data_IF_779862948239
#
_entry.id   IF_779862948239
#
_cell.length_a   1.000
_cell.length_b   1.000
_cell.length_c   1.000
_cell.angle_alpha   90.00
_cell.angle_beta   90.00
_cell.angle_gamma   90.00
#
_symmetry.space_group_name_H-M   'P 1'
#
loop_
_entity.id
_entity.type
_entity.pdbx_description
1 polymer ?
#
# COMPACT_ATOMS: atom_id res chain seq x y z
N UNK A 1 -39.71 -17.72 11.01
CA UNK A 1 -38.20 -17.40 10.73
C UNK A 1 -38.29 -16.99 9.17
N UNK A 2 -37.78 -15.41 9.22
CA UNK A 2 -38.06 -15.15 7.53
C UNK A 2 -36.55 -15.25 6.54
N UNK A 3 -36.67 -15.91 5.86
CA UNK A 3 -35.55 -16.33 5.25
C UNK A 3 -34.88 -14.85 4.73
N UNK A 4 -33.76 -15.04 4.65
CA UNK A 4 -32.86 -13.59 3.74
C UNK A 4 -33.35 -13.89 2.34
N UNK A 5 -33.52 -13.10 1.29
CA UNK A 5 -33.51 -12.89 0.31
C UNK A 5 -32.17 -12.88 -0.31
N UNK A 6 -31.09 -13.69 -0.76
CA UNK A 6 -29.91 -13.62 -1.23
C UNK A 6 -29.90 -13.15 -2.60
N UNK A 7 -29.33 -11.60 -2.41
CA UNK A 7 -29.11 -11.53 -3.95
C UNK A 7 -27.69 -11.95 -4.69
N UNK A 8 -28.23 -12.40 -5.99
CA UNK A 8 -26.81 -12.80 -6.88
C UNK A 8 -26.79 -11.66 -7.57
N UNK A 9 -25.58 -11.89 -8.31
CA UNK A 9 -25.40 -10.51 -9.33
C UNK A 9 -24.00 -11.67 -10.14
N UNK A 10 -24.77 -11.76 -11.58
CA UNK A 10 -23.71 -12.40 -12.59
C UNK A 10 -23.02 -11.45 -13.07
N UNK A 11 -21.72 -11.76 -13.14
CA UNK A 11 -20.69 -10.65 -13.67
C UNK A 11 -19.83 -11.38 -14.59
N UNK A 12 -19.04 -10.98 -15.46
CA UNK A 12 -18.10 -11.54 -16.30
C UNK A 12 -17.28 -12.51 -15.69
N UNK A 13 -16.26 -13.20 -16.56
CA UNK A 13 -15.08 -13.75 -15.89
C UNK A 13 -14.23 -13.10 -15.54
N UNK A 14 -13.85 -12.04 -16.38
CA UNK A 14 -12.90 -10.61 -16.58
C UNK A 14 -13.01 -10.10 -15.30
N UNK A 15 -14.46 -9.56 -14.83
CA UNK A 15 -14.39 -8.88 -13.60
C UNK A 15 -14.70 -9.75 -12.10
N UNK A 16 -15.10 -11.27 -12.45
CA UNK A 16 -14.08 -11.85 -11.14
C UNK A 16 -13.07 -12.15 -11.01
N UNK A 17 -12.46 -12.38 -11.42
CA UNK A 17 -11.13 -12.15 -12.19
C UNK A 17 -10.26 -10.73 -11.35
N UNK A 18 -10.86 -10.07 -11.56
CA UNK A 18 -10.48 -8.82 -10.68
C UNK A 18 -10.78 -8.33 -9.21
N UNK A 19 -12.28 -8.90 -8.67
CA UNK A 19 -12.69 -9.15 -8.05
C UNK A 19 -11.80 -10.21 -7.13
N UNK A 20 -11.56 -11.40 -7.87
CA UNK A 20 -10.58 -12.02 -7.01
C UNK A 20 -9.15 -11.28 -6.34
N UNK A 21 -8.76 -10.93 -7.50
CA UNK A 21 -7.57 -10.14 -7.00
C UNK A 21 -7.59 -8.89 -6.02
N UNK A 22 -8.51 -8.22 -6.21
CA UNK A 22 -8.79 -7.24 -5.30
C UNK A 22 -8.96 -7.83 -3.19
N UNK A 23 -10.02 -9.26 -3.31
CA UNK A 23 -10.14 -9.92 -2.36
C UNK A 23 -8.51 -10.36 -1.79
N UNK A 24 -7.74 -10.48 -2.94
CA UNK A 24 -6.35 -11.32 -2.40
C UNK A 24 -5.16 -10.51 -1.77
N UNK A 25 -5.51 -9.20 -2.52
CA UNK A 25 -4.70 -7.60 -1.94
C UNK A 25 -5.47 -7.48 -0.42
N UNK A 26 -6.62 -7.45 -0.13
CA UNK A 26 -7.42 -7.32 1.45
C UNK A 26 -6.66 -8.38 2.28
N UNK A 27 -6.89 -9.63 1.67
CA UNK A 27 -6.33 -10.92 2.46
C UNK A 27 -4.63 -10.83 2.93
N UNK A 28 -3.90 -10.18 2.25
CA UNK A 28 -2.78 -9.78 1.99
C UNK A 28 -2.33 -8.71 3.23
N UNK A 29 -3.26 -7.74 3.52
CA UNK A 29 -3.19 -6.70 4.26
C UNK A 29 -3.42 -7.39 5.63
N UNK A 30 -4.60 -7.77 5.78
CA UNK A 30 -5.18 -8.74 7.22
C UNK A 30 -4.00 -9.53 7.55
N UNK A 31 -3.68 -10.58 6.22
CA UNK A 31 -2.69 -12.13 7.15
C UNK A 31 -1.55 -11.50 7.32
N UNK A 32 -0.47 -10.33 6.82
CA UNK A 32 0.71 -9.80 7.04
C UNK A 32 0.33 -8.95 8.18
N UNK A 33 -0.83 -8.26 8.71
CA UNK A 33 -0.70 -7.51 9.28
C UNK A 33 -0.58 -6.09 9.30
N UNK A 34 -0.37 -5.71 8.33
CA UNK A 34 0.15 -4.45 7.31
C UNK A 34 -0.52 -3.26 7.33
N UNK A 35 0.07 -2.14 7.97
CA UNK A 35 -0.59 -0.69 8.06
C UNK A 35 -0.91 -0.51 6.81
N UNK A 36 -1.91 0.89 6.01
CA UNK A 36 -1.70 1.17 5.37
C UNK A 36 -1.70 2.54 5.21
N UNK A 37 -1.03 3.60 5.14
CA UNK A 37 -0.64 5.26 5.38
C UNK A 37 -1.10 6.16 4.40
N UNK A 38 -1.36 7.32 4.34
CA UNK A 38 -1.31 8.00 3.32
C UNK A 38 -0.85 9.48 3.76
N UNK A 39 0.05 9.76 3.13
CA UNK A 39 0.98 11.17 3.24
C UNK A 39 0.32 12.14 1.93
N UNK A 40 -0.26 13.21 2.65
CA UNK A 40 -0.24 14.34 1.79
C UNK A 40 0.70 15.13 1.26
N UNK A 41 1.28 15.34 0.45
CA UNK A 41 2.66 16.38 -0.37
C UNK A 41 2.22 17.77 -0.96
N UNK A 42 2.47 18.39 -0.24
CA UNK A 42 2.55 19.80 -1.38
C UNK A 42 3.05 19.76 -2.54
N UNK A 43 2.02 20.21 -3.72
CA UNK A 43 2.86 19.78 -5.06
C UNK A 43 3.47 21.58 -5.57
N UNK A 44 3.68 22.78 -4.41
CA UNK A 44 3.87 24.03 -4.36
C UNK A 44 3.10 24.72 -5.49
N UNK A 45 2.13 24.04 -5.78
CA UNK A 45 0.86 24.86 -6.60
C UNK A 45 -0.31 25.59 -5.39
N UNK A 46 -0.97 26.60 -5.72
CA UNK A 46 -1.88 27.36 -4.85
C UNK A 46 -2.84 26.31 -4.31
N UNK A 47 -3.04 25.51 -3.52
CA UNK A 47 -3.78 24.53 -3.02
C UNK A 47 -3.94 22.87 -3.35
N UNK A 48 -3.24 22.22 -4.05
CA UNK A 48 -3.21 21.26 -5.11
C UNK A 48 -2.35 20.28 -4.20
N UNK A 49 -2.50 19.04 -3.77
CA UNK A 49 -1.73 18.15 -2.89
C UNK A 49 -1.95 16.84 -4.01
N UNK A 50 -0.53 16.25 -4.01
CA UNK A 50 -0.61 14.31 -3.73
C UNK A 50 -0.41 13.90 -3.14
N UNK A 51 -2.00 12.83 -3.04
CA UNK A 51 -1.77 11.80 -2.02
C UNK A 51 -0.79 10.66 -2.40
N UNK A 52 0.67 10.22 -1.24
CA UNK A 52 1.22 9.24 -1.13
C UNK A 52 0.41 7.55 -0.75
N UNK A 53 0.60 6.78 -1.02
CA UNK A 53 0.18 6.04 -0.22
C UNK A 53 1.45 4.79 0.10
N UNK A 54 1.75 4.33 1.17
CA UNK A 54 2.46 3.49 1.66
C UNK A 54 1.75 2.48 2.16
N UNK A 55 2.46 1.16 2.44
CA UNK A 55 2.26 -0.31 2.93
C UNK A 55 3.22 -0.78 4.03
N UNK A 56 3.19 -0.53 4.89
CA UNK A 56 4.22 -0.72 6.04
C UNK A 56 4.06 -1.78 6.78
N UNK A 57 5.45 -2.65 6.63
CA UNK A 57 5.48 -3.55 7.29
C UNK A 57 6.00 -3.98 9.22
N UNK A 58 5.55 -5.18 9.95
CA UNK A 58 6.10 -4.89 11.52
C UNK A 58 7.41 -5.39 11.55
N UNK A 59 8.34 -5.06 12.15
CA UNK A 59 9.39 -6.55 12.15
C UNK A 59 9.70 -5.69 13.55
N UNK A 60 10.78 -7.03 14.48
CA UNK A 60 10.91 -7.23 15.81
C UNK A 60 12.50 -6.42 15.67
N UNK A 61 13.65 -6.84 14.33
CA UNK A 61 14.52 -5.81 14.21
C UNK A 61 13.95 -4.89 13.95
N UNK A 62 15.33 -3.62 14.31
CA UNK A 62 15.22 -2.34 13.72
C UNK A 62 15.57 -2.02 12.79
N UNK A 63 14.90 -0.95 11.64
CA UNK A 63 13.70 -0.31 12.41
C UNK A 63 12.77 -1.22 12.38
N UNK A 64 11.79 -0.76 13.10
CA UNK A 64 10.58 -1.94 14.00
C UNK A 64 9.57 -1.85 12.42
N UNK A 65 9.42 -0.66 11.68
CA UNK A 65 8.46 -0.89 10.69
C UNK A 65 8.94 -0.45 9.53
N UNK A 66 8.92 -1.03 8.03
CA UNK A 66 9.54 -0.73 6.70
C UNK A 66 8.59 -0.27 5.56
N UNK A 67 8.45 0.16 5.02
CA UNK A 67 7.61 0.74 3.81
C UNK A 67 8.01 -0.58 2.98
N UNK A 68 7.18 -1.25 2.77
CA UNK A 68 7.21 -2.83 1.81
C UNK A 68 6.57 -2.30 0.49
N UNK A 69 5.77 -1.20 0.31
CA UNK A 69 5.33 -0.67 -0.85
C UNK A 69 4.99 0.47 -1.15
N UNK A 70 4.90 1.84 -2.03
CA UNK A 70 4.92 2.93 -2.13
C UNK A 70 4.23 3.36 -3.51
N UNK A 71 2.99 4.29 -3.45
CA UNK A 71 2.53 4.77 -4.86
C UNK A 71 2.11 6.47 -4.65
N UNK A 72 2.67 7.16 -5.67
CA UNK A 72 2.97 8.80 -5.09
C UNK A 72 1.62 9.08 -6.63
N UNK A 73 0.70 7.88 -7.33
CA UNK A 73 -0.47 8.12 -8.03
C UNK A 73 -1.63 7.71 -7.51
N UNK A 74 -2.00 7.69 -5.75
CA UNK A 74 -2.89 7.46 -4.94
C UNK A 74 -3.72 5.92 -5.45
N UNK A 75 -2.86 5.22 -6.06
CA UNK A 75 -3.12 3.94 -6.25
C UNK A 75 -2.87 2.74 -5.37
N UNK A 76 -3.49 2.50 -4.17
CA UNK A 76 -3.60 1.55 -3.42
C UNK A 76 -3.13 0.23 -4.02
N UNK A 77 -3.70 -0.26 -5.16
CA UNK A 77 -3.93 -1.42 -5.30
C UNK A 77 -2.50 -1.65 -6.11
N UNK A 78 -1.57 -0.95 -6.79
CA UNK A 78 -0.17 -0.85 -7.27
C UNK A 78 1.13 -0.74 -5.60
N UNK A 79 0.29 -0.11 -5.25
CA UNK A 79 0.78 0.01 -3.63
C UNK A 79 1.26 -1.68 -2.84
N UNK A 80 0.21 -2.15 -2.80
CA UNK A 80 -0.27 -3.35 -2.31
C UNK A 80 0.08 -4.33 -3.09
N UNK A 81 0.54 -4.79 -4.45
CA UNK A 81 0.99 -4.95 -5.42
C UNK A 81 2.66 -5.04 -5.40
N UNK A 82 3.35 -3.58 -5.30
CA UNK A 82 4.69 -3.58 -4.64
C UNK A 82 5.08 -4.62 -3.50
N UNK A 83 4.19 -4.25 -2.40
CA UNK A 83 4.94 -4.60 -1.29
C UNK A 83 4.77 -6.40 -1.43
N UNK A 84 3.75 -7.50 -2.31
CA UNK A 84 3.74 -8.33 -2.47
C UNK A 84 4.86 -8.96 -3.27
N UNK A 85 5.48 -7.79 -3.89
CA UNK A 85 6.68 -8.39 -4.42
C UNK A 85 7.81 -8.02 -3.68
N UNK A 86 8.01 -7.29 -2.75
CA UNK A 86 8.86 -6.99 -1.75
C UNK A 86 9.46 -8.17 -1.27
N UNK A 87 11.33 -8.07 -1.00
CA UNK A 87 11.58 -9.16 -0.16
C UNK A 87 11.04 -9.18 1.67
N UNK A 88 11.08 -9.96 2.29
CA UNK A 88 10.67 -10.56 3.43
C UNK A 88 11.12 -9.03 4.39
N UNK A 89 12.42 -9.03 4.41
CA UNK A 89 12.83 -7.95 5.71
C UNK A 89 13.56 -6.96 4.25
N UNK A 90 13.18 -5.76 3.02
CA UNK A 90 13.42 -4.77 3.00
C UNK A 90 14.15 -4.43 3.34
N UNK A 91 14.96 -3.44 3.17
CA UNK A 91 16.25 -2.42 3.64
C UNK A 91 15.46 -1.21 4.31
N UNK A 92 16.01 -0.67 5.61
CA UNK A 92 15.81 0.34 6.15
C UNK A 92 15.69 1.76 5.23
N UNK A 93 14.34 2.45 5.18
CA UNK A 93 14.37 3.00 4.08
C UNK A 93 15.22 4.65 4.43
N UNK A 94 16.42 5.20 3.40
CA UNK A 94 17.16 5.80 3.65
C UNK A 94 16.46 7.44 4.04
N UNK A 95 16.61 8.29 4.95
CA UNK A 95 16.36 9.33 5.19
C UNK A 95 16.64 10.09 3.52
N UNK A 96 15.36 11.42 3.50
CA UNK A 96 15.92 11.91 2.18
C UNK A 96 15.59 13.65 2.84
N UNK A 97 16.45 14.01 1.60
CA UNK A 97 16.77 15.21 1.81
C UNK A 97 15.19 16.12 1.34
N UNK A 98 14.98 17.86 1.57
CA UNK A 98 14.02 18.42 0.83
C UNK A 98 13.86 18.58 -0.35
N UNK A 99 14.49 17.86 -1.05
CA UNK A 99 14.81 17.49 -2.54
C UNK A 99 14.00 16.06 -3.03
N UNK A 100 13.84 15.59 -1.98
CA UNK A 100 13.43 13.72 -2.39
C UNK A 100 14.84 12.81 -2.53
N UNK A 101 15.74 13.20 -2.45
CA UNK A 101 16.85 12.66 -2.62
C UNK A 101 17.04 11.72 -1.38
N UNK A 102 18.35 10.72 -1.40
CA UNK A 102 18.51 9.93 -0.02
C UNK A 102 19.36 10.96 0.69
N UNK A 103 19.61 11.24 1.90
CA UNK A 103 20.43 11.60 2.48
C UNK A 103 21.88 10.10 2.57
N UNK A 104 22.86 10.96 2.42
CA UNK A 104 23.62 9.62 2.68
C UNK A 104 24.02 9.80 3.82
N UNK A 105 23.91 8.85 4.34
CA UNK A 105 24.41 8.59 5.74
C UNK A 105 25.96 8.36 5.53
N UNK A 106 26.61 9.19 6.32
CA UNK A 106 28.11 9.30 6.46
C UNK A 106 28.03 8.18 7.62
N UNK A 107 28.74 7.44 6.65
CA UNK A 107 29.59 6.40 7.46
C UNK A 107 30.83 6.88 8.75
#
# INVERSE_FOLDING_TARGET
>A
MTKKKTSFTIVSSDELAELRRDRDRLNAIESCCWDVRFDSHSNGMDGDYSISIEIIGHYEGKPHQRVMGENYNENLRAAIDQALTAEAYPPERPEYDMYGNPERRHA
#
